data_IF_857789809176
#
_entry.id   IF_857789809176
#
_cell.length_a   1.000
_cell.length_b   1.000
_cell.length_c   1.000
_cell.angle_alpha   90.00
_cell.angle_beta   90.00
_cell.angle_gamma   90.00
#
_symmetry.space_group_name_H-M   'P 1'
#
loop_
_entity.id
_entity.type
_entity.pdbx_description
1 polymer ?
#
# COMPACT_ATOMS: atom_id res chain seq x y z
N UNK A 1 1.23 10.78 12.79
CA UNK A 1 1.50 9.20 12.92
C UNK A 1 0.82 8.41 12.95
N UNK A 2 -0.57 8.78 13.27
CA UNK A 2 -1.65 7.93 13.59
C UNK A 2 -2.24 7.30 12.80
N UNK A 3 -2.20 8.18 11.39
CA UNK A 3 -2.83 7.41 10.13
C UNK A 3 -2.03 6.79 9.70
N UNK A 4 -1.17 6.51 9.73
CA UNK A 4 -0.18 5.30 8.68
C UNK A 4 0.02 4.40 9.50
N UNK A 5 -0.06 4.34 11.15
CA UNK A 5 -0.07 3.11 12.11
C UNK A 5 -1.59 2.34 11.85
N UNK A 6 -2.45 3.10 11.73
CA UNK A 6 -3.92 2.76 11.29
C UNK A 6 -3.83 1.62 10.10
N UNK A 7 -3.51 2.36 9.09
CA UNK A 7 -3.50 1.88 7.53
C UNK A 7 -2.31 0.59 7.49
N UNK A 8 -1.17 0.89 7.98
CA UNK A 8 -0.35 -0.47 8.50
C UNK A 8 -1.11 -1.79 8.97
N UNK A 9 -1.62 -1.78 10.47
CA UNK A 9 -2.52 -2.14 11.06
C UNK A 9 -3.67 -2.66 10.24
N UNK A 10 -4.38 -2.01 9.47
CA UNK A 10 -5.30 -2.34 8.69
C UNK A 10 -4.87 -3.76 7.72
N UNK A 11 -3.96 -3.39 7.22
CA UNK A 11 -3.29 -4.25 5.67
C UNK A 11 -2.59 -5.50 6.27
N UNK A 12 -2.11 -5.30 7.91
CA UNK A 12 -1.84 -6.22 8.00
C UNK A 12 -2.96 -7.39 8.78
N UNK A 13 -4.00 -7.09 9.51
CA UNK A 13 -4.91 -7.69 9.92
C UNK A 13 -5.68 -7.96 8.80
N UNK A 14 -6.16 -7.11 7.75
CA UNK A 14 -6.94 -7.63 6.48
C UNK A 14 -5.82 -7.42 4.91
N UNK A 15 -5.18 -8.54 4.62
CA UNK A 15 -3.85 -7.79 3.64
C UNK A 15 -4.65 -8.00 2.47
N UNK A 16 -6.15 -8.32 1.96
CA UNK A 16 -7.07 -8.09 0.98
C UNK A 16 -7.66 -6.59 1.10
N UNK A 17 -7.84 -5.76 2.10
CA UNK A 17 -8.37 -4.52 1.95
C UNK A 17 -7.76 -3.50 0.95
N UNK A 18 -6.56 -3.41 0.34
CA UNK A 18 -6.04 -2.33 -0.27
C UNK A 18 -6.34 -3.06 -2.07
N UNK A 19 -6.48 -1.84 -2.96
CA UNK A 19 -7.12 -2.06 -4.02
C UNK A 19 -5.76 -2.50 -4.68
N UNK A 20 -6.23 -3.62 -6.18
CA UNK A 20 -4.83 -4.12 -6.71
C UNK A 20 -4.55 -2.73 -7.76
N UNK A 21 -3.28 -2.71 -7.57
CA UNK A 21 -2.41 -1.59 -8.52
C UNK A 21 -1.67 -2.56 -9.65
N UNK A 22 -1.86 -2.05 -10.83
CA UNK A 22 -1.57 -2.85 -11.70
C UNK A 22 -0.34 -1.82 -13.15
N UNK A 23 0.02 -0.83 -12.24
CA UNK A 23 0.64 -0.03 -13.14
C UNK A 23 2.57 -0.06 -13.04
N UNK A 24 2.87 -1.33 -12.21
CA UNK A 24 4.35 -1.89 -12.15
C UNK A 24 4.60 -3.26 -12.16
N UNK A 25 6.04 -3.76 -12.75
CA UNK A 25 6.40 -4.46 -12.49
C UNK A 25 5.94 -6.05 -11.98
N UNK A 26 5.56 -5.35 -10.74
CA UNK A 26 5.81 -6.45 -9.27
C UNK A 26 3.93 -6.78 -9.75
N UNK A 27 3.99 -8.36 -9.78
CA UNK A 27 2.73 -9.17 -8.95
C UNK A 27 2.12 -8.48 -7.79
N UNK A 28 0.87 -9.12 -8.09
CA UNK A 28 0.30 -8.68 -6.59
C UNK A 28 -0.25 -7.33 -5.91
N UNK A 29 0.89 -6.29 -6.53
CA UNK A 29 0.91 -4.54 -5.53
C UNK A 29 -0.38 -4.45 -5.42
N UNK A 30 -0.85 -3.75 -4.15
CA UNK A 30 -1.74 -2.80 -3.72
C UNK A 30 -1.65 -1.56 -3.04
N UNK A 31 -2.64 -0.99 -2.77
CA UNK A 31 -2.50 0.38 -2.25
C UNK A 31 -3.95 0.71 -1.55
N UNK A 32 -3.47 1.62 -0.35
CA UNK A 32 -4.78 1.93 0.48
C UNK A 32 -4.09 3.24 0.38
N UNK A 33 -5.23 4.43 0.42
CA UNK A 33 -5.28 5.61 0.54
C UNK A 33 -5.19 6.18 1.91
N UNK A 34 -4.53 6.99 2.53
CA UNK A 34 -4.43 7.76 3.61
C UNK A 34 -5.48 8.81 3.65
N UNK A 35 -6.87 8.85 3.84
CA UNK A 35 -7.57 10.30 3.18
C UNK A 35 -6.95 11.65 4.06
N UNK A 36 -6.68 11.58 5.41
CA UNK A 36 -6.16 12.57 5.69
C UNK A 36 -4.93 13.85 5.45
N UNK A 37 -4.32 12.79 5.18
CA UNK A 37 -2.39 12.75 4.80
C UNK A 37 -2.40 13.11 3.35
N UNK A 38 -3.59 12.42 2.12
CA UNK A 38 -3.37 12.05 0.82
C UNK A 38 -2.30 11.32 0.58
N UNK A 39 -1.59 9.97 1.23
CA UNK A 39 -1.33 9.47 0.63
C UNK A 39 -1.55 8.32 0.12
N UNK A 40 -0.69 7.26 -0.61
CA UNK A 40 -0.98 5.90 -1.04
C UNK A 40 0.51 5.51 -0.16
N UNK A 41 -0.22 4.20 0.16
CA UNK A 41 0.66 3.08 1.21
C UNK A 41 0.68 2.17 -0.28
N UNK A 42 1.85 1.51 -0.79
CA UNK A 42 1.70 0.19 -1.39
C UNK A 42 2.28 -0.78 -1.01
N UNK A 43 1.67 -2.04 -1.26
CA UNK A 43 2.20 -3.06 -0.69
C UNK A 43 1.92 -4.28 -1.25
N UNK A 44 2.78 -5.61 -1.40
CA UNK A 44 2.27 -6.99 -1.60
C UNK A 44 2.23 -7.30 -0.91
N UNK A 45 1.80 -8.93 -1.00
CA UNK A 45 1.07 -9.47 0.18
C UNK A 45 1.94 -11.13 -0.48
N UNK A 46 2.63 -11.42 0.86
CA UNK A 46 3.61 -12.88 0.33
C UNK A 46 3.11 -13.74 1.27
N UNK A 47 1.89 -14.26 0.43
CA UNK A 47 1.15 -15.42 1.04
C UNK A 47 2.31 -16.82 1.74
N UNK A 48 3.26 -16.79 1.27
CA UNK A 48 4.39 -18.32 1.49
C UNK A 48 4.89 -17.79 2.64
N UNK A 49 5.48 -16.63 2.86
CA UNK A 49 5.76 -16.02 4.45
C UNK A 49 4.99 -15.33 5.21
N UNK A 50 3.79 -15.29 4.80
CA UNK A 50 2.56 -14.85 5.74
C UNK A 50 2.81 -13.23 6.34
N UNK A 51 3.64 -12.53 5.40
CA UNK A 51 3.99 -11.05 5.74
C UNK A 51 3.39 -10.09 4.46
N UNK A 52 2.94 -8.81 5.08
CA UNK A 52 2.82 -7.78 4.17
C UNK A 52 4.08 -7.07 3.71
N UNK A 53 4.82 -6.60 2.70
CA UNK A 53 5.96 -5.95 2.43
C UNK A 53 5.38 -4.24 1.93
N UNK A 54 5.31 -3.55 2.74
CA UNK A 54 5.38 -2.36 2.33
C UNK A 54 6.61 -1.75 1.46
N UNK A 55 6.16 -1.37 0.16
CA UNK A 55 7.43 -0.60 -0.79
C UNK A 55 7.68 0.68 -1.19
N UNK A 56 6.25 1.61 -0.38
CA UNK A 56 6.59 3.13 -1.04
C UNK A 56 4.95 3.34 -0.04
N UNK A 57 5.43 4.55 0.18
CA UNK A 57 4.17 5.34 0.89
C UNK A 57 4.22 6.63 -0.22
N UNK A 58 3.19 7.33 -1.04
CA UNK A 58 3.75 8.24 -2.23
C UNK A 58 2.35 9.49 -1.78
N UNK A 59 2.34 10.85 -2.06
CA UNK A 59 1.41 11.57 -1.68
C UNK A 59 0.84 11.74 -3.48
N UNK A 60 -0.60 11.92 -2.89
CA UNK A 60 -1.30 11.92 -4.60
C UNK A 60 -0.60 13.16 -5.65
N UNK A 61 -0.92 14.23 -4.83
CA UNK A 61 -0.21 15.36 -5.34
C UNK A 61 0.93 15.32 -6.15
N UNK A 62 1.96 14.01 -6.00
CA UNK A 62 2.74 13.84 -6.93
C UNK A 62 2.77 13.25 -8.67
N UNK A 63 1.19 13.18 -8.54
CA UNK A 63 0.92 13.00 -9.75
C UNK A 63 0.86 11.65 -10.33
N UNK A 64 1.78 10.53 -11.07
CA UNK A 64 1.58 9.48 -11.42
C UNK A 64 2.33 8.79 -10.06
N UNK A 65 2.21 7.52 -9.43
CA UNK A 65 2.71 6.73 -8.85
C UNK A 65 3.72 6.27 -8.84
N UNK A 66 4.52 6.23 -8.03
CA UNK A 66 6.08 5.40 -7.77
C UNK A 66 6.41 4.20 -8.61
N UNK A 67 7.10 4.11 -9.42
CA UNK A 67 7.89 3.37 -10.17
C UNK A 67 8.35 2.29 -9.52
N UNK A 68 7.91 1.51 -9.44
CA UNK A 68 8.03 0.49 -8.61
C UNK A 68 8.01 -0.96 -9.37
#
# INVERSE_FOLDING_TARGET
MEELSAAVETVAASPGAGAPYRRTSLSGMRRVLLPRTRYHLYYTVDETEGVVRVHALWHTARGQGPLL
#
